data_IF_663452484460
#
_entry.id   IF_663452484460
#
_cell.length_a   1.000
_cell.length_b   1.000
_cell.length_c   1.000
_cell.angle_alpha   90.00
_cell.angle_beta   90.00
_cell.angle_gamma   90.00
#
_symmetry.space_group_name_H-M   'P 1'
#
loop_
_entity.id
_entity.type
_entity.pdbx_description
1 polymer ?
#
# COMPACT_ATOMS: atom_id res chain seq x y z
N UNK A 1 51.60 3.91 -33.82
CA UNK A 1 50.76 4.22 -33.45
C UNK A 1 49.19 3.41 -32.76
N UNK A 2 49.00 4.52 -31.61
CA UNK A 2 48.41 3.05 -30.28
C UNK A 2 46.99 4.15 -30.12
N UNK A 3 46.09 3.86 -30.52
CA UNK A 3 44.61 3.89 -30.82
C UNK A 3 44.15 3.71 -29.39
N UNK A 4 43.87 5.21 -28.34
CA UNK A 4 43.09 4.41 -27.00
C UNK A 4 42.11 4.48 -27.54
N UNK A 5 41.52 3.90 -27.04
CA UNK A 5 39.53 3.47 -27.13
C UNK A 5 39.84 4.35 -25.57
N UNK A 6 39.21 5.30 -25.68
CA UNK A 6 38.06 5.82 -24.95
C UNK A 6 36.50 5.29 -24.55
N UNK A 7 36.70 4.42 -23.07
CA UNK A 7 35.41 4.12 -22.66
C UNK A 7 34.48 5.12 -22.17
N UNK A 8 33.91 5.80 -22.77
CA UNK A 8 32.84 6.53 -22.23
C UNK A 8 31.58 5.60 -21.54
N UNK A 9 31.76 5.33 -20.09
CA UNK A 9 30.20 4.80 -19.71
C UNK A 9 29.90 6.56 -18.98
N UNK A 10 28.82 6.94 -19.31
CA UNK A 10 27.66 7.41 -19.05
C UNK A 10 26.76 6.65 -18.19
N UNK A 11 27.07 6.29 -16.67
CA UNK A 11 25.60 5.91 -16.48
C UNK A 11 24.69 6.54 -15.77
N UNK A 12 23.94 7.22 -16.95
CA UNK A 12 22.65 8.06 -16.64
C UNK A 12 21.82 7.43 -15.31
N UNK A 13 21.87 7.97 -14.32
CA UNK A 13 20.87 6.87 -13.03
C UNK A 13 19.16 6.93 -14.08
N UNK A 14 19.22 5.68 -14.09
CA UNK A 14 17.83 5.51 -14.34
C UNK A 14 16.83 6.29 -13.44
N UNK A 15 15.99 7.20 -13.84
CA UNK A 15 14.95 7.72 -13.77
C UNK A 15 14.65 6.79 -12.52
N UNK A 16 13.99 7.39 -11.16
CA UNK A 16 13.47 6.45 -10.38
C UNK A 16 12.02 6.95 -10.87
N UNK A 17 11.16 5.76 -10.57
CA UNK A 17 9.43 5.34 -11.09
C UNK A 17 9.38 6.14 -10.00
N UNK A 18 8.21 7.54 -10.34
CA UNK A 18 6.93 7.90 -9.49
C UNK A 18 5.79 7.49 -8.77
N UNK A 19 6.02 6.38 -7.54
CA UNK A 19 5.11 5.73 -7.10
C UNK A 19 4.56 6.92 -6.08
N UNK A 20 2.75 6.59 -6.29
CA UNK A 20 2.20 7.05 -4.69
C UNK A 20 1.77 6.07 -4.37
N UNK A 21 1.48 5.95 -2.74
CA UNK A 21 0.64 5.21 -2.06
C UNK A 21 -0.65 5.81 -2.26
N UNK A 22 -1.53 4.48 -1.72
CA UNK A 22 -3.05 4.75 -1.30
C UNK A 22 -3.11 3.80 -0.39
N UNK A 23 -3.35 4.39 0.49
CA UNK A 23 -3.80 2.97 1.91
C UNK A 23 -5.19 3.34 1.74
N UNK A 24 -6.17 1.93 1.80
CA UNK A 24 -7.63 2.03 2.49
C UNK A 24 -7.48 1.80 3.80
N UNK A 25 -7.82 2.66 4.82
CA UNK A 25 -8.47 2.54 6.12
C UNK A 25 -9.44 3.00 6.39
N UNK A 26 -10.82 2.52 5.16
CA UNK A 26 -12.45 3.27 5.92
C UNK A 26 -13.25 1.82 6.00
N UNK A 27 -12.68 0.81 6.35
CA UNK A 27 -13.21 -0.58 7.08
C UNK A 27 -14.36 -0.09 8.10
N UNK A 28 -15.61 -1.10 8.49
CA UNK A 28 -16.51 -0.73 9.24
C UNK A 28 -16.02 -1.78 10.44
N UNK A 29 -14.97 -2.56 10.13
CA UNK A 29 -14.18 -3.15 11.26
C UNK A 29 -15.95 -4.18 12.37
N UNK A 30 -16.65 -4.67 11.26
CA UNK A 30 -17.31 -5.60 12.00
C UNK A 30 -17.71 -7.05 12.05
N UNK A 31 -16.48 -7.01 12.39
CA UNK A 31 -16.06 -8.72 12.76
C UNK A 31 -15.17 -8.45 14.01
N UNK A 32 -14.71 -7.30 13.90
CA UNK A 32 -13.91 -7.16 15.00
C UNK A 32 -14.26 -6.26 16.02
N UNK A 33 -15.14 -6.50 16.62
CA UNK A 33 -16.08 -5.95 17.43
C UNK A 33 -16.47 -4.16 17.52
N UNK A 34 -16.05 -3.69 16.25
CA UNK A 34 -15.93 -2.57 15.82
C UNK A 34 -14.75 -1.77 15.88
N UNK A 35 -14.10 -2.59 16.35
CA UNK A 35 -12.66 -1.53 16.89
C UNK A 35 -11.85 -1.62 15.20
N UNK A 36 -11.24 -0.93 14.79
CA UNK A 36 -10.63 -0.82 13.82
C UNK A 36 -9.06 -1.79 13.18
N UNK A 37 -9.14 -2.73 12.79
CA UNK A 37 -8.03 -3.10 12.63
C UNK A 37 -6.99 -2.49 12.42
N UNK A 38 -6.49 -1.39 12.07
CA UNK A 38 -5.22 -0.74 11.44
C UNK A 38 -4.85 -0.03 12.95
N UNK A 39 -5.76 -0.39 13.75
CA UNK A 39 -5.36 0.17 15.02
C UNK A 39 -4.46 -0.52 16.24
N UNK A 40 -4.71 -2.53 15.75
CA UNK A 40 -3.82 -3.30 16.20
C UNK A 40 -2.24 -2.83 16.07
N UNK A 41 -2.12 -3.18 17.39
CA UNK A 41 -0.12 -2.81 17.60
C UNK A 41 0.42 -4.10 17.58
N UNK A 42 1.60 -3.63 16.81
CA UNK A 42 2.62 -4.67 16.81
C UNK A 42 3.73 -3.97 17.45
N UNK A 43 3.97 -4.67 18.35
CA UNK A 43 5.46 -4.00 19.22
C UNK A 43 5.21 -2.41 19.80
N UNK A 44 3.77 -2.04 20.38
CA UNK A 44 3.60 -0.97 20.45
C UNK A 44 3.30 0.03 19.36
N UNK A 45 3.20 -0.36 17.91
CA UNK A 45 3.09 0.51 17.19
C UNK A 45 1.85 0.14 16.58
N UNK A 46 0.76 0.67 16.16
CA UNK A 46 -0.45 0.61 14.76
C UNK A 46 -0.02 -0.19 13.63
N UNK A 47 -0.85 -1.05 13.11
CA UNK A 47 -0.51 -1.46 12.04
C UNK A 47 -0.35 -0.29 10.85
N UNK A 48 -1.04 0.80 11.12
CA UNK A 48 -1.66 1.67 10.37
C UNK A 48 -0.12 2.38 10.35
N UNK A 49 0.34 2.35 11.52
CA UNK A 49 1.92 3.64 11.87
C UNK A 49 2.72 2.39 11.03
N UNK A 50 2.67 1.67 11.21
CA UNK A 50 3.70 0.53 10.92
C UNK A 50 3.69 0.44 9.46
N UNK A 51 2.47 0.60 8.38
CA UNK A 51 2.49 0.75 7.02
C UNK A 51 3.12 2.01 6.62
N UNK A 52 2.84 2.80 7.23
CA UNK A 52 3.43 4.01 6.75
C UNK A 52 4.73 4.26 6.89
N UNK A 53 5.23 3.85 8.29
CA UNK A 53 6.71 3.67 8.19
C UNK A 53 7.44 2.93 6.95
N UNK A 54 6.98 1.38 6.96
CA UNK A 54 7.34 0.86 5.38
C UNK A 54 7.19 1.37 4.44
N UNK A 55 6.45 2.41 4.00
CA UNK A 55 5.85 2.91 2.48
C UNK A 55 7.22 3.64 2.62
N UNK A 56 7.42 4.74 3.81
CA UNK A 56 8.64 5.51 3.56
C UNK A 56 9.60 5.12 3.48
N UNK A 57 10.19 4.03 4.54
CA UNK A 57 11.30 3.68 4.04
C UNK A 57 11.24 2.44 2.50
N UNK A 58 10.35 1.92 1.76
CA UNK A 58 10.54 1.64 0.55
C UNK A 58 10.74 2.79 -0.39
N UNK A 59 10.92 4.20 0.23
CA UNK A 59 10.63 5.64 -0.73
C UNK A 59 9.91 6.25 -1.63
N UNK A 60 8.85 5.56 -0.91
CA UNK A 60 7.40 6.35 -1.11
C UNK A 60 7.44 7.89 -0.64
N UNK A 61 7.04 8.91 -1.90
CA UNK A 61 7.30 10.12 -0.95
C UNK A 61 6.10 10.90 -0.99
N UNK A 62 5.23 10.20 -1.55
CA UNK A 62 3.71 10.69 -1.08
C UNK A 62 2.66 9.03 -0.87
N UNK A 63 1.83 9.53 -0.08
CA UNK A 63 0.87 8.19 0.39
C UNK A 63 -0.05 9.20 0.60
N UNK A 64 -1.50 8.49 -0.58
CA UNK A 64 -2.99 8.98 0.39
C UNK A 64 -3.50 8.47 1.22
N UNK A 65 -3.96 8.81 2.58
CA UNK A 65 -4.74 7.50 3.42
C UNK A 65 -5.91 8.04 2.98
N UNK A 66 -6.75 7.00 2.71
CA UNK A 66 -8.06 7.28 3.13
C UNK A 66 -8.61 6.57 3.98
N UNK A 67 -9.69 7.47 4.78
CA UNK A 67 -10.10 6.84 6.07
C UNK A 67 -11.94 7.00 6.09
N UNK A 68 -12.43 6.21 6.73
CA UNK A 68 -13.94 6.22 6.94
C UNK A 68 -14.69 6.35 7.93
N UNK A 69 -15.41 5.27 8.53
CA UNK A 69 -16.79 5.25 9.66
C UNK A 69 -15.58 5.75 11.01
N UNK A 70 -14.05 5.03 11.51
CA UNK A 70 -13.71 5.16 12.48
C UNK A 70 -12.59 6.93 12.22
N UNK A 71 -12.93 7.75 10.97
CA UNK A 71 -11.67 8.55 10.50
C UNK A 71 -10.87 9.85 11.90
N UNK A 72 -12.01 9.80 13.16
CA UNK A 72 -11.50 10.67 13.90
C UNK A 72 -10.57 9.83 14.76
N UNK A 73 -10.64 8.73 15.18
CA UNK A 73 -9.91 7.68 16.02
C UNK A 73 -8.71 7.42 15.57
N UNK A 74 -9.06 7.09 14.25
CA UNK A 74 -7.20 7.34 13.07
C UNK A 74 -6.53 8.67 12.93
N UNK A 75 -7.36 9.43 13.28
CA UNK A 75 -6.07 10.73 13.09
C UNK A 75 -6.18 11.40 13.98
N UNK A 76 -6.19 10.98 15.55
CA UNK A 76 -5.59 10.65 16.71
C UNK A 76 -4.20 10.05 16.70
N UNK A 77 -4.57 8.44 16.66
CA UNK A 77 -3.55 7.91 16.51
C UNK A 77 -2.19 7.98 15.78
N UNK A 78 -2.92 8.86 14.29
CA UNK A 78 -1.77 8.99 13.82
C UNK A 78 -1.35 10.09 13.87
N UNK A 79 -1.43 11.19 14.81
CA UNK A 79 -0.97 12.58 15.60
C UNK A 79 0.13 11.64 16.38
N UNK A 80 -0.07 10.98 17.41
CA UNK A 80 0.77 10.62 17.83
C UNK A 80 2.06 9.79 17.67
N UNK A 81 1.68 8.90 15.82
CA UNK A 81 2.49 8.58 15.32
C UNK A 81 3.34 9.12 14.29
N UNK A 82 2.67 10.44 14.12
CA UNK A 82 3.59 11.33 12.98
C UNK A 82 4.77 12.41 13.58
N UNK A 83 4.30 12.33 15.52
CA UNK A 83 5.27 13.23 16.33
C UNK A 83 6.69 11.98 16.39
N UNK A 84 6.31 10.73 16.23
CA UNK A 84 7.20 9.58 16.27
C UNK A 84 7.68 9.54 15.20
N UNK A 85 7.55 9.52 14.03
CA UNK A 85 8.17 10.04 12.55
C UNK A 85 8.99 11.36 12.65
N UNK A 86 8.69 12.75 13.43
CA UNK A 86 9.15 13.49 13.02
C UNK A 86 10.79 13.92 13.72
N UNK A 87 11.46 12.60 14.43
CA UNK A 87 12.07 12.71 14.92
C UNK A 87 13.56 13.54 14.01
N UNK A 88 14.71 13.88 15.12
CA UNK A 88 15.66 14.50 14.27
C UNK A 88 16.36 12.97 13.87
N UNK A 89 16.94 13.32 12.27
CA UNK A 89 17.38 12.58 11.43
C UNK A 89 17.58 11.41 10.58
N UNK A 90 17.53 12.07 9.19
CA UNK A 90 18.07 10.94 7.74
C UNK A 90 16.59 9.88 7.82
N UNK A 91 15.59 10.35 7.66
CA UNK A 91 14.51 9.29 7.57
C UNK A 91 13.93 10.33 5.78
N UNK A 92 13.48 9.27 5.10
CA UNK A 92 12.85 10.29 3.94
C UNK A 92 11.52 10.77 4.25
N UNK A 93 11.53 12.10 4.25
CA UNK A 93 10.15 12.99 4.10
C UNK A 93 8.61 12.88 3.02
N UNK A 94 8.22 11.20 3.76
CA UNK A 94 7.26 11.20 2.96
C UNK A 94 6.17 11.63 3.03
N UNK A 95 4.61 12.55 2.65
CA UNK A 95 3.98 13.46 2.31
C UNK A 95 2.80 12.56 2.62
N UNK A 96 2.19 12.98 3.63
CA UNK A 96 0.97 12.11 4.25
C UNK A 96 -0.29 13.08 3.54
N UNK A 97 -1.24 12.54 2.61
CA UNK A 97 -2.31 13.17 2.31
C UNK A 97 -3.56 12.35 2.75
N UNK A 98 -4.64 12.98 3.95
CA UNK A 98 -5.73 12.13 4.34
C UNK A 98 -6.88 13.19 3.48
N UNK A 99 -7.50 11.44 2.85
CA UNK A 99 -8.90 12.27 2.81
C UNK A 99 -9.71 11.21 3.53
N UNK A 100 -11.00 11.40 3.77
CA UNK A 100 -12.02 11.36 4.65
C UNK A 100 -13.32 10.89 3.83
N UNK A 101 -13.58 9.22 3.51
CA UNK A 101 -14.55 8.79 2.65
C UNK A 101 -16.08 9.59 3.55
N UNK A 102 -16.91 9.90 3.11
CA UNK A 102 -18.73 10.42 3.66
C UNK A 102 -19.11 9.14 3.42
N UNK A 103 -18.99 8.09 2.53
CA UNK A 103 -19.95 7.44 2.27
C UNK A 103 -19.53 6.15 2.39
N UNK A 104 -18.77 5.63 3.67
CA UNK A 104 -17.60 4.40 3.13
C UNK A 104 -18.44 3.23 3.00
N UNK A 105 -20.01 2.74 3.39
CA UNK A 105 -20.93 1.60 3.67
C UNK A 105 -21.25 1.46 2.00
N UNK A 106 -21.05 1.95 1.12
CA UNK A 106 -21.04 2.08 -0.28
C UNK A 106 -19.57 0.94 -0.78
N UNK A 107 -18.97 0.91 0.15
CA UNK A 107 -18.07 -0.36 0.13
C UNK A 107 -16.75 0.29 -0.49
N UNK A 108 -15.77 -0.47 -0.66
CA UNK A 108 -14.20 -0.36 -0.97
C UNK A 108 -14.36 0.71 -2.15
N UNK A 109 -14.80 0.00 -3.28
CA UNK A 109 -14.01 0.99 -4.55
C UNK A 109 -14.73 2.60 -4.11
N UNK A 110 -15.97 2.96 -3.61
CA UNK A 110 -15.84 4.54 -3.08
C UNK A 110 -14.75 5.16 -2.28
N UNK A 111 -14.24 4.41 -1.66
CA UNK A 111 -12.48 4.79 -1.19
C UNK A 111 -11.53 4.50 -1.56
N UNK A 112 -11.65 3.81 -2.66
CA UNK A 112 -10.47 3.34 -3.57
C UNK A 112 -10.43 4.68 -4.75
N UNK A 113 -11.76 5.13 -5.10
CA UNK A 113 -11.63 6.33 -5.91
C UNK A 113 -11.82 7.93 -5.53
N UNK A 114 -11.72 7.78 -4.23
CA UNK A 114 -11.33 9.34 -3.36
C UNK A 114 -9.38 9.38 -3.37
N UNK A 115 -9.23 8.26 -3.32
CA UNK A 115 -7.78 7.64 -3.13
C UNK A 115 -7.40 8.21 -4.24
N UNK A 116 -7.78 7.22 -5.45
CA UNK A 116 -7.34 7.78 -6.50
C UNK A 116 -7.57 9.50 -7.21
N UNK A 117 -8.88 9.69 -6.97
CA UNK A 117 -8.94 10.84 -6.81
C UNK A 117 -7.84 11.95 -6.66
N UNK A 118 -7.41 11.64 -5.24
CA UNK A 118 -6.35 12.88 -4.62
C UNK A 118 -5.30 12.32 -4.89
N UNK A 119 -4.68 10.94 -5.77
CA UNK A 119 -3.32 10.30 -6.31
C UNK A 119 -3.47 11.01 -8.00
N UNK A 120 -3.73 11.16 -8.34
CA UNK A 120 -3.92 11.76 -9.56
C UNK A 120 -3.33 13.34 -9.52
N UNK A 121 -3.54 14.05 -8.71
CA UNK A 121 -2.88 15.51 -8.34
C UNK A 121 -1.82 15.29 -8.16
N UNK A 122 -1.26 14.26 -7.76
CA UNK A 122 0.13 14.06 -7.49
C UNK A 122 0.71 13.53 -9.24
N UNK A 123 0.16 13.20 -10.24
CA UNK A 123 0.52 12.78 -11.22
C UNK A 123 1.46 11.75 -11.08
N UNK A 124 1.65 10.58 -10.54
CA UNK A 124 1.89 9.10 -10.54
C UNK A 124 2.35 8.53 -11.83
N UNK A 125 3.20 8.03 -11.99
CA UNK A 125 3.84 7.03 -13.17
C UNK A 125 3.06 5.55 -12.87
N UNK A 126 2.98 5.45 -11.36
CA UNK A 126 2.33 4.07 -11.02
C UNK A 126 1.73 4.16 -9.23
N UNK A 127 0.69 3.43 -9.17
CA UNK A 127 -0.22 3.69 -8.07
C UNK A 127 0.46 2.32 -6.82
N UNK A 128 0.49 2.24 -5.81
CA UNK A 128 0.37 1.14 -5.27
C UNK A 128 -0.85 0.95 -4.27
N UNK A 129 -1.53 0.55 -4.28
CA UNK A 129 -2.96 0.35 -3.34
C UNK A 129 -2.62 -0.79 -2.59
N UNK A 130 -2.65 -0.51 -1.33
CA UNK A 130 -2.32 -1.27 0.39
C UNK A 130 -3.58 -0.91 0.99
N UNK A 131 -3.84 -1.91 1.74
CA UNK A 131 -4.59 -2.47 2.84
C UNK A 131 -4.11 -1.87 4.47
N UNK A 132 -4.57 -1.43 4.91
CA UNK A 132 -4.22 -0.87 6.50
C UNK A 132 -3.85 -2.26 7.33
N UNK A 133 -4.70 -3.23 6.69
CA UNK A 133 -4.92 -4.35 8.20
C UNK A 133 -3.67 -5.63 7.74
N UNK A 134 -2.57 -5.42 7.01
CA UNK A 134 -1.22 -6.51 6.54
C UNK A 134 -0.18 -6.09 7.73
N UNK A 135 -0.23 -6.81 8.67
CA UNK A 135 0.47 -6.78 10.07
C UNK A 135 1.96 -7.15 9.62
N UNK A 136 2.51 -8.22 8.26
CA UNK A 136 3.85 -8.84 7.99
C UNK A 136 4.44 -7.58 6.90
N UNK A 137 3.90 -6.64 6.10
CA UNK A 137 4.47 -6.27 4.93
C UNK A 137 6.10 -5.23 5.56
N UNK A 138 6.54 -5.60 5.00
CA UNK A 138 7.79 -4.83 5.40
C UNK A 138 8.43 -3.98 3.73
N UNK A 139 8.97 -2.80 4.78
CA UNK A 139 9.70 -1.83 3.48
C UNK A 139 10.62 -3.25 2.16
N UNK A 140 10.86 -4.22 2.51
CA UNK A 140 11.96 -4.41 1.50
C UNK A 140 10.80 -5.67 0.66
N UNK A 141 9.59 -6.08 0.96
CA UNK A 141 8.44 -6.26 0.28
C UNK A 141 8.08 -5.31 -0.59
N UNK A 142 7.99 -4.37 -0.53
CA UNK A 142 7.27 -3.06 -0.94
C UNK A 142 8.08 -2.52 -2.15
N UNK A 143 10.02 -2.53 -1.63
CA UNK A 143 10.83 -2.41 -2.95
C UNK A 143 10.95 -3.50 -3.82
N UNK A 144 10.74 -4.74 -3.31
CA UNK A 144 10.41 -5.85 -4.56
C UNK A 144 9.33 -5.56 -5.55
N UNK A 145 8.45 -5.25 -4.80
CA UNK A 145 6.99 -4.96 -5.94
C UNK A 145 7.38 -3.91 -6.62
N UNK A 146 7.72 -2.94 -6.39
CA UNK A 146 8.24 -1.97 -7.09
C UNK A 146 9.24 -2.72 -8.23
N UNK A 147 10.68 -2.86 -7.85
CA UNK A 147 11.21 -3.58 -8.58
C UNK A 147 10.28 -4.57 -9.58
N UNK A 148 9.39 -5.09 -9.22
CA UNK A 148 9.11 -5.87 -10.31
C UNK A 148 8.08 -5.21 -11.33
N UNK A 149 7.62 -4.11 -10.90
CA UNK A 149 7.30 -3.21 -12.19
C UNK A 149 7.97 -2.88 -13.25
N UNK A 150 9.00 -2.54 -12.63
CA UNK A 150 10.33 -2.46 -13.78
C UNK A 150 10.75 -3.39 -14.69
N UNK A 151 10.28 -4.74 -13.90
CA UNK A 151 11.11 -5.49 -14.88
C UNK A 151 9.81 -6.72 -15.25
N UNK A 152 8.61 -6.28 -14.94
CA UNK A 152 7.34 -6.61 -16.09
C UNK A 152 7.68 -6.82 -17.29
N UNK A 153 6.58 -7.35 -17.82
CA UNK A 153 6.35 -7.75 -19.23
C UNK A 153 5.85 -6.32 -19.66
N UNK A 154 6.50 -5.77 -21.31
CA UNK A 154 5.97 -4.77 -22.02
C UNK A 154 4.17 -5.30 -22.61
N UNK A 155 3.89 -3.63 -22.10
CA UNK A 155 2.17 -3.62 -21.91
C UNK A 155 1.86 -3.60 -20.47
N UNK A 156 2.37 -4.19 -19.72
CA UNK A 156 2.03 -4.48 -18.23
C UNK A 156 1.17 -3.13 -17.59
N UNK A 157 0.08 -3.08 -17.01
CA UNK A 157 -0.75 -1.91 -16.42
C UNK A 157 -1.13 -1.88 -15.17
N UNK A 158 -1.15 -3.72 -14.58
CA UNK A 158 -1.83 -4.01 -13.50
C UNK A 158 -0.27 -4.80 -13.25
N UNK A 159 -0.36 -4.76 -11.97
CA UNK A 159 0.71 -5.90 -12.01
C UNK A 159 0.58 -6.71 -10.35
N UNK A 160 -0.03 -7.59 -9.31
CA UNK A 160 -0.54 -8.32 -8.38
C UNK A 160 0.33 -9.15 -8.10
N UNK A 161 1.19 -8.77 -6.74
CA UNK A 161 1.43 -10.51 -5.97
C UNK A 161 0.69 -11.23 -6.12
N UNK A 162 0.83 -13.18 -6.38
CA UNK A 162 0.32 -14.29 -6.26
C UNK A 162 1.11 -15.42 -5.34
N UNK A 163 0.51 -15.70 -4.26
CA UNK A 163 1.20 -16.16 -3.41
C UNK A 163 0.55 -18.05 -3.91
N UNK A 164 0.68 -19.16 -4.38
CA UNK A 164 0.67 -20.17 -4.52
C UNK A 164 -0.48 -20.27 -5.42
N UNK A 165 -0.49 -18.84 -6.58
CA UNK A 165 -1.75 -18.58 -7.13
C UNK A 165 -2.64 -17.62 -6.92
N UNK A 166 -2.64 -17.11 -5.25
CA UNK A 166 -3.50 -16.61 -4.44
C UNK A 166 -3.02 -14.94 -4.83
N UNK A 167 -3.95 -14.46 -5.53
CA UNK A 167 -3.68 -12.86 -5.46
C UNK A 167 -3.89 -12.00 -4.13
N UNK A 168 -2.59 -11.44 -3.82
CA UNK A 168 -2.17 -10.85 -2.96
C UNK A 168 -2.32 -9.22 -2.85
N UNK A 169 -1.85 -8.30 -1.93
CA UNK A 169 -1.81 -7.27 -1.85
C UNK A 169 -0.36 -6.66 -1.11
N UNK A 170 0.09 -5.16 -1.44
CA UNK A 170 -0.28 -4.03 -2.13
C UNK A 170 -0.73 -4.47 -3.75
N UNK A 171 -1.55 -3.89 -4.37
CA UNK A 171 -1.13 -3.83 -5.78
C UNK A 171 -1.00 -2.87 -6.63
N UNK A 172 -0.02 -2.64 -7.99
CA UNK A 172 0.07 -1.96 -8.46
C UNK A 172 -0.34 -1.59 -10.10
N UNK A 173 -1.14 -0.32 -9.86
CA UNK A 173 -1.61 -0.05 -11.08
C UNK A 173 -1.04 1.23 -11.70
N UNK A 174 -0.84 1.72 -13.03
CA UNK A 174 -0.14 2.13 -13.71
C UNK A 174 -1.05 3.40 -13.68
N UNK A 175 -0.83 4.83 -14.15
CA UNK A 175 -1.59 5.87 -14.47
C UNK A 175 -2.48 5.58 -15.06
N UNK A 176 -2.30 4.87 -16.14
CA UNK A 176 -3.37 4.61 -17.45
C UNK A 176 -4.84 3.82 -16.81
N UNK A 177 -4.55 3.09 -16.08
CA UNK A 177 -5.31 1.91 -15.40
C UNK A 177 -5.94 3.17 -14.30
N UNK A 178 -5.15 3.99 -13.59
CA UNK A 178 -5.90 4.80 -12.74
C UNK A 178 -7.09 5.94 -13.06
N UNK A 179 -6.82 6.50 -14.44
CA UNK A 179 -7.09 7.53 -14.91
C UNK A 179 -9.05 6.81 -15.86
N UNK A 180 -8.65 5.53 -16.20
CA UNK A 180 -9.59 4.30 -16.60
C UNK A 180 -10.59 4.16 -15.39
N UNK A 181 -10.32 3.96 -14.00
CA UNK A 181 -10.95 3.79 -13.23
C UNK A 181 -11.75 5.13 -12.74
N UNK A 182 -11.36 6.29 -13.06
CA UNK A 182 -11.92 7.16 -12.09
C UNK A 182 -13.54 7.45 -12.72
N UNK A 183 -14.06 7.63 -14.13
CA UNK A 183 -14.88 7.63 -14.25
C UNK A 183 -16.14 6.64 -14.26
N UNK A 184 -15.43 5.52 -13.56
CA UNK A 184 -16.37 4.21 -13.36
C UNK A 184 -16.14 3.80 -12.01
N UNK A 185 -17.43 4.49 -11.32
CA UNK A 185 -17.17 4.17 -9.70
C UNK A 185 -17.04 2.48 -8.98
N UNK A 186 -17.94 1.85 -9.92
CA UNK A 186 -18.34 0.64 -10.03
C UNK A 186 -16.99 -0.23 -10.25
N UNK A 187 -16.31 0.30 -10.31
CA UNK A 187 -14.76 -0.09 -10.50
C UNK A 187 -13.73 -0.43 -9.88
N UNK A 188 -12.76 -1.34 -9.69
CA UNK A 188 -11.71 -1.54 -8.98
C UNK A 188 -10.39 -2.36 -9.94
N UNK A 189 -9.61 -2.51 -8.60
CA UNK A 189 -8.02 -3.92 -9.45
C UNK A 189 -9.30 -4.96 -9.82
N UNK A 190 -10.13 -5.41 -9.00
CA UNK A 190 -10.36 -6.80 -9.39
C UNK A 190 -11.53 -6.80 -10.93
N UNK A 191 -12.09 -5.79 -11.05
CA UNK A 191 -12.87 -5.42 -12.25
C UNK A 191 -12.19 -5.00 -13.43
N UNK A 192 -10.82 -4.16 -13.30
CA UNK A 192 -10.20 -4.16 -14.08
C UNK A 192 -9.41 -5.49 -14.65
N UNK A 193 -8.70 -6.27 -13.34
CA UNK A 193 -8.05 -7.34 -14.08
C UNK A 193 -8.78 -7.98 -14.50
N UNK A 194 -10.39 -8.71 -14.30
CA UNK A 194 -10.92 -9.38 -15.41
C UNK A 194 -11.40 -8.61 -16.72
N UNK A 195 -11.36 -7.79 -16.74
CA UNK A 195 -11.47 -6.74 -18.31
C UNK A 195 -10.69 -6.69 -19.22
N UNK A 196 -9.35 -6.98 -18.47
CA UNK A 196 -8.16 -6.71 -19.18
C UNK A 196 -7.09 -7.76 -18.71
N UNK A 197 -7.66 -8.88 -18.89
CA UNK A 197 -6.25 -9.79 -18.44
C UNK A 197 -4.87 -9.92 -18.91
N UNK A 198 -4.72 -9.27 -20.34
CA UNK A 198 -3.74 -9.22 -21.51
C UNK A 198 -2.81 -8.32 -20.31
N UNK A 199 -3.39 -7.46 -19.88
CA UNK A 199 -2.59 -6.01 -18.99
C UNK A 199 -1.68 -6.12 -17.83
N UNK A 200 -2.45 -7.70 -17.24
CA UNK A 200 -2.27 -7.74 -15.71
C UNK A 200 -1.19 -9.00 -15.89
N UNK A 201 -0.03 -8.66 -15.27
CA UNK A 201 0.84 -9.45 -14.37
C UNK A 201 0.65 -9.75 -13.00
N UNK A 202 0.46 -11.14 -12.86
CA UNK A 202 -0.01 -11.79 -11.84
C UNK A 202 1.69 -11.73 -11.36
N UNK A 203 2.66 -11.48 -10.52
CA UNK A 203 3.89 -11.47 -10.32
C UNK A 203 4.09 -12.47 -9.32
N UNK A 204 4.45 -13.36 -9.78
CA UNK A 204 4.65 -15.10 -8.85
C UNK A 204 5.70 -14.24 -7.69
N UNK A 205 4.95 -14.91 -6.11
CA UNK A 205 5.90 -14.59 -4.86
C UNK A 205 5.67 -15.91 -4.08
N UNK A 206 6.84 -16.11 -3.46
CA UNK A 206 6.75 -17.09 -2.45
C UNK A 206 6.62 -16.59 -0.69
N UNK A 207 6.81 -14.80 -1.04
CA UNK A 207 6.55 -14.31 0.24
C UNK A 207 5.35 -14.14 0.67
N UNK A 208 4.50 -15.05 1.35
CA UNK A 208 3.06 -14.67 2.39
C UNK A 208 2.69 -13.42 2.88
N UNK A 209 3.66 -12.78 3.55
CA UNK A 209 3.22 -11.33 3.49
C UNK A 209 2.36 -10.67 2.69
N UNK A 210 2.69 -10.52 1.46
CA UNK A 210 1.21 -9.98 0.61
C UNK A 210 -0.03 -11.01 1.05
N UNK A 211 -0.18 -12.09 1.21
CA UNK A 211 -1.96 -12.72 1.18
C UNK A 211 -2.41 -12.59 2.86
N UNK A 212 -1.30 -11.63 3.92
CA UNK A 212 -2.25 -12.12 4.93
C UNK A 212 -2.40 -10.82 5.80
N UNK A 213 -3.80 -10.62 5.77
CA UNK A 213 -4.44 -9.66 6.60
C UNK A 213 -5.49 -10.01 7.98
N UNK A 214 -5.66 -9.18 8.06
CA UNK A 214 -6.48 -9.11 9.68
C UNK A 214 -8.13 -9.14 9.29
N UNK A 215 -9.11 -9.83 9.49
CA UNK A 215 -9.60 -10.04 9.35
C UNK A 215 -11.34 -10.76 10.64
N UNK A 216 -10.39 -11.26 11.11
CA UNK A 216 -11.52 -11.93 12.77
C UNK A 216 -10.17 -11.61 13.56
N UNK A 217 -10.66 -12.17 14.64
CA UNK A 217 -10.01 -12.65 16.10
C UNK A 217 -9.01 -13.76 15.84
N UNK A 218 -9.96 -14.41 14.74
CA UNK A 218 -9.12 -16.11 14.94
C UNK A 218 -7.75 -15.79 13.77
N UNK A 219 -8.22 -14.99 12.97
CA UNK A 219 -6.40 -14.55 12.49
C UNK A 219 -5.32 -14.17 13.01
N UNK A 220 -6.15 -13.11 14.25
CA UNK A 220 -4.73 -12.70 15.40
C UNK A 220 -4.34 -13.96 15.87
N UNK A 221 -5.18 -14.92 16.06
CA UNK A 221 -4.86 -15.70 16.75
C UNK A 221 -3.50 -16.87 15.90
N UNK A 222 -3.80 -17.13 14.50
CA UNK A 222 -3.34 -17.71 13.85
C UNK A 222 -2.02 -16.90 13.33
N UNK A 223 -2.23 -15.93 13.32
CA UNK A 223 -0.63 -14.97 13.06
C UNK A 223 0.47 -15.03 14.20
N UNK A 224 -0.05 -15.21 15.39
CA UNK A 224 0.84 -15.46 17.02
C UNK A 224 1.05 -17.05 16.58
N UNK A 225 0.39 -18.09 16.56
CA UNK A 225 1.03 -19.42 16.23
C UNK A 225 1.84 -19.49 15.27
N UNK A 226 1.69 -18.78 14.29
CA UNK A 226 2.41 -19.32 12.42
C UNK A 226 3.54 -18.54 12.50
N UNK A 227 3.84 -16.87 12.99
CA UNK A 227 4.76 -15.85 12.79
C UNK A 227 5.22 -15.79 14.07
N UNK A 228 4.54 -15.97 15.23
CA UNK A 228 5.60 -16.31 16.60
C UNK A 228 5.32 -13.89 16.70
N UNK A 229 4.23 -13.77 15.98
CA UNK A 229 3.94 -11.94 16.02
C UNK A 229 2.23 -11.71 17.24
N UNK A 230 2.71 -11.35 18.07
CA UNK A 230 1.16 -10.57 18.99
C UNK A 230 1.04 -9.60 18.87
N UNK A 231 -0.35 -9.49 18.26
CA UNK A 231 -1.14 -8.70 18.01
C UNK A 231 -2.08 -7.99 19.37
N UNK A 232 -1.94 -6.67 19.93
CA UNK A 232 -2.91 -6.02 20.93
C UNK A 232 -3.31 -5.08 20.88
N UNK A 233 -4.44 -4.81 21.50
CA UNK A 233 -5.17 -3.30 21.36
C UNK A 233 -4.53 -2.54 22.36
N UNK A 234 -4.05 -0.87 21.53
CA UNK A 234 -3.55 -0.34 22.91
C UNK A 234 -4.51 -0.15 23.54
N UNK A 235 -4.06 0.56 24.87
CA UNK A 235 -4.89 1.11 26.36
C UNK A 235 -5.41 2.06 25.50
N UNK A 236 -6.81 2.08 25.65
CA UNK A 236 -7.83 3.00 25.35
C UNK A 236 -7.71 3.67 27.19
N UNK A 237 -7.19 5.20 26.23
CA UNK A 237 -6.97 6.13 27.71
C UNK A 237 -8.41 6.79 28.10
#
# INVERSE_FOLDING_TARGET
MTVKQASCTLSTPCPRLRVVAVVLAAGTASRMGGRPKSLLQREGQTLLARLLTQLAQAGIDHTVLVLGHHAQLMQQALQDALLDLSGPSNRPSMQLHTVVNPSPEAGQNSSLHLGLAKAQTLNPEWLMVALADQPLLEAADLKDLIAAVKQAPLGTQMLQPAVNGQPGNPVMLSGSVMQALLPNPNWGGKEWRQQHPQQVHMWPSTNAHYCIDMDTPEDIAKLAQDYGIQLTWGQTS
#
